data_IF_826393447826
#
_entry.id   IF_826393447826
#
_cell.length_a   1.000
_cell.length_b   1.000
_cell.length_c   1.000
_cell.angle_alpha   90.00
_cell.angle_beta   90.00
_cell.angle_gamma   90.00
#
_symmetry.space_group_name_H-M   'P 1'
#
loop_
_entity.id
_entity.type
_entity.pdbx_description
1 polymer ?
#
# COMPACT_ATOMS: atom_id res chain seq x y z
N UNK A 1 -34.24 -14.13 34.60
CA UNK A 1 -35.28 -14.78 33.56
C UNK A 1 -34.97 -13.96 32.10
N UNK A 2 -35.25 -14.70 30.89
CA UNK A 2 -35.25 -14.30 29.87
C UNK A 2 -37.26 -13.55 29.42
N UNK A 3 -36.68 -12.15 28.85
CA UNK A 3 -38.33 -11.81 28.75
C UNK A 3 -38.41 -11.88 27.14
N UNK A 4 -39.61 -12.55 26.50
CA UNK A 4 -39.39 -13.02 25.33
C UNK A 4 -38.65 -13.54 24.02
N UNK A 5 -38.94 -13.98 22.94
CA UNK A 5 -38.06 -14.36 22.15
C UNK A 5 -37.26 -13.32 21.49
N UNK A 6 -35.82 -13.65 20.78
CA UNK A 6 -35.12 -13.10 20.37
C UNK A 6 -35.29 -12.68 18.61
N UNK A 7 -35.91 -11.05 18.88
CA UNK A 7 -35.86 -10.92 17.13
C UNK A 7 -35.57 -11.16 15.87
N UNK A 8 -33.87 -11.76 16.32
CA UNK A 8 -33.05 -11.82 15.40
C UNK A 8 -33.08 -12.93 14.53
N UNK A 9 -34.18 -14.26 15.26
CA UNK A 9 -34.66 -15.17 15.03
C UNK A 9 -35.43 -15.48 13.50
N UNK A 10 -36.00 -13.86 13.20
CA UNK A 10 -37.01 -13.84 12.14
C UNK A 10 -36.44 -13.31 11.23
N UNK A 11 -34.68 -12.67 11.82
CA UNK A 11 -34.28 -12.55 10.34
C UNK A 11 -34.23 -13.40 9.05
N UNK A 12 -35.02 -12.98 8.08
CA UNK A 12 -34.72 -14.10 6.78
C UNK A 12 -33.55 -13.89 5.71
N UNK A 13 -33.15 -12.93 5.70
CA UNK A 13 -31.67 -12.56 4.86
C UNK A 13 -30.84 -11.80 5.58
N UNK A 14 -29.39 -12.32 5.56
CA UNK A 14 -28.09 -11.71 6.29
C UNK A 14 -27.32 -11.00 4.61
N UNK A 15 -27.10 -10.18 4.31
CA UNK A 15 -26.34 -9.46 3.84
C UNK A 15 -24.68 -10.02 3.92
N UNK A 16 -24.86 -10.05 2.38
CA UNK A 16 -23.10 -10.93 2.67
C UNK A 16 -22.34 -10.16 2.00
N UNK A 17 -20.94 -9.79 2.31
CA UNK A 17 -19.82 -8.60 2.10
C UNK A 17 -19.54 -9.37 0.71
N UNK A 18 -19.24 -7.84 -0.36
CA UNK A 18 -18.92 -8.05 -1.86
C UNK A 18 -17.40 -9.22 -1.53
N UNK A 19 -17.57 -8.96 -2.75
CA UNK A 19 -16.19 -10.39 -3.34
C UNK A 19 -14.85 -9.91 -3.02
N UNK A 20 -14.54 -8.68 -3.06
CA UNK A 20 -13.15 -7.86 -2.61
C UNK A 20 -13.44 -6.89 -1.41
N UNK A 21 -12.37 -7.00 -1.16
CA UNK A 21 -12.53 -6.01 0.27
C UNK A 21 -11.43 -5.35 0.10
N UNK A 22 -11.59 -4.01 -0.31
CA UNK A 22 -10.27 -2.81 0.03
C UNK A 22 -10.02 -2.55 1.23
N UNK A 23 -8.85 -3.30 1.43
CA UNK A 23 -8.28 -2.67 3.41
C UNK A 23 -7.26 -1.45 3.46
N UNK A 24 -7.50 -0.57 3.87
CA UNK A 24 -6.66 0.82 4.01
C UNK A 24 -5.94 0.94 5.73
N UNK A 25 -4.79 0.73 6.00
CA UNK A 25 -4.46 0.92 7.01
C UNK A 25 -3.78 2.60 7.41
N UNK A 26 -4.45 2.92 8.42
CA UNK A 26 -4.48 4.43 8.76
C UNK A 26 -3.19 4.55 9.76
N UNK A 27 -2.41 4.69 10.27
CA UNK A 27 -2.02 5.76 11.02
C UNK A 27 -1.32 7.14 11.00
N UNK A 28 -1.97 7.96 11.66
CA UNK A 28 -1.43 9.53 11.94
C UNK A 28 -1.76 10.00 13.23
N UNK A 29 -0.31 9.99 14.21
CA UNK A 29 -0.36 9.84 15.67
C UNK A 29 -0.56 11.52 16.11
N UNK A 30 -0.20 12.65 15.12
CA UNK A 30 -0.75 13.58 14.81
C UNK A 30 -0.31 14.44 13.90
N UNK A 31 -0.94 16.04 13.86
CA UNK A 31 -1.15 16.83 12.90
C UNK A 31 0.02 18.08 12.76
N UNK A 32 1.15 17.27 12.61
CA UNK A 32 2.25 18.12 12.32
C UNK A 32 3.49 17.66 12.05
N UNK A 33 4.32 18.58 11.47
CA UNK A 33 6.06 17.81 11.07
C UNK A 33 5.96 17.13 10.06
N UNK A 34 6.42 16.15 9.84
CA UNK A 34 6.04 14.94 8.77
C UNK A 34 4.44 14.65 8.71
N UNK A 35 3.63 14.49 9.89
CA UNK A 35 2.37 14.31 9.51
C UNK A 35 1.19 15.63 9.35
N UNK A 36 1.94 16.43 9.11
CA UNK A 36 0.76 18.05 9.03
C UNK A 36 -0.34 17.81 7.70
N UNK A 37 0.13 17.46 6.63
CA UNK A 37 -1.00 16.98 5.25
C UNK A 37 -1.70 15.72 5.72
N UNK A 38 -1.59 14.95 6.20
CA UNK A 38 -1.39 13.86 5.95
C UNK A 38 -3.10 13.22 6.32
N UNK A 39 -3.63 13.94 7.02
CA UNK A 39 -5.25 14.41 7.16
C UNK A 39 -5.93 14.03 5.78
N UNK A 40 -5.14 15.10 4.63
CA UNK A 40 -5.54 15.22 3.51
C UNK A 40 -5.57 14.42 2.45
N UNK A 41 -3.88 13.85 2.52
CA UNK A 41 -3.62 12.26 2.17
C UNK A 41 -4.63 11.57 2.13
N UNK A 42 -4.60 11.07 3.30
CA UNK A 42 -6.01 10.07 4.15
C UNK A 42 -6.99 10.62 2.93
N UNK A 43 -7.58 11.64 2.87
CA UNK A 43 -8.58 12.26 2.62
C UNK A 43 -8.82 11.51 0.99
N UNK A 44 -7.47 12.16 0.75
CA UNK A 44 -7.54 11.76 -1.15
C UNK A 44 -7.23 10.54 -1.40
N UNK A 45 -6.68 9.46 -0.51
CA UNK A 45 -6.43 8.25 -0.65
C UNK A 45 -8.17 7.48 -1.01
N UNK A 46 -8.83 7.86 0.49
CA UNK A 46 -10.40 8.02 0.74
C UNK A 46 -11.38 7.75 -0.81
N UNK A 47 -10.60 8.94 -1.23
CA UNK A 47 -11.47 9.78 -2.16
C UNK A 47 -11.04 8.97 -3.93
N UNK A 48 -9.80 8.58 -4.20
CA UNK A 48 -9.75 8.39 -4.74
C UNK A 48 -9.78 6.48 -5.06
N UNK A 49 -9.82 6.09 -4.00
CA UNK A 49 -10.34 4.88 -4.29
C UNK A 49 -12.09 4.58 -4.40
N UNK A 50 -13.36 5.94 -3.75
CA UNK A 50 -14.25 5.66 -3.91
C UNK A 50 -14.83 6.10 -5.80
N UNK A 51 -13.62 6.80 -6.23
CA UNK A 51 -14.03 7.42 -7.56
C UNK A 51 -13.76 6.32 -8.60
N UNK A 52 -12.31 5.76 -8.17
CA UNK A 52 -11.60 5.33 -9.63
C UNK A 52 -11.89 3.48 -9.68
N UNK A 53 -12.71 3.17 -8.37
CA UNK A 53 -13.03 2.03 -8.06
C UNK A 53 -13.64 1.53 -9.16
N UNK A 54 -13.85 0.33 -10.35
CA UNK A 54 -14.67 -0.06 -10.92
C UNK A 54 -15.32 -1.16 -10.87
N UNK A 55 -15.09 -1.92 -9.77
CA UNK A 55 -15.88 -3.40 -9.14
C UNK A 55 -16.46 -3.05 -8.08
N UNK A 56 -17.55 -4.02 -7.71
CA UNK A 56 -18.12 -3.90 -5.94
C UNK A 56 -17.10 -4.60 -5.33
N UNK A 57 -16.80 -3.50 -4.25
CA UNK A 57 -16.06 -4.10 -2.71
C UNK A 57 -16.70 -3.51 -1.61
N UNK A 58 -16.48 -3.33 -0.60
CA UNK A 58 -16.54 -3.54 0.42
C UNK A 58 -15.31 -2.46 1.23
N UNK A 59 -15.31 -1.30 2.02
CA UNK A 59 -14.30 -0.48 1.97
C UNK A 59 -13.82 -1.10 3.67
N UNK A 60 -12.68 -1.33 4.10
CA UNK A 60 -12.17 -1.56 4.88
C UNK A 60 -11.06 -0.60 5.62
N UNK A 61 -11.44 -0.18 6.60
CA UNK A 61 -10.17 1.13 7.42
C UNK A 61 -9.79 0.52 8.63
N UNK A 62 -8.50 0.32 8.91
CA UNK A 62 -8.13 -0.05 10.19
C UNK A 62 -7.23 1.29 10.95
N UNK A 63 -6.97 1.91 11.48
CA UNK A 63 -6.95 3.41 12.38
C UNK A 63 -5.95 2.31 13.24
N UNK A 64 -4.88 2.03 13.66
CA UNK A 64 -4.03 1.78 14.54
C UNK A 64 -3.03 2.86 15.43
N UNK A 65 -4.45 3.74 16.38
CA UNK A 65 -4.16 4.69 17.09
C UNK A 65 -3.75 6.21 16.50
N UNK A 66 -4.47 6.43 15.61
CA UNK A 66 -4.35 8.00 15.51
C UNK A 66 -5.11 9.04 16.44
N UNK A 67 -4.70 10.01 16.03
CA UNK A 67 -5.12 11.24 16.95
C UNK A 67 -6.89 11.03 16.58
N UNK A 68 -7.02 12.19 17.69
CA UNK A 68 -8.53 12.34 17.62
C UNK A 68 -9.11 13.02 16.53
N UNK A 69 -8.53 13.75 15.84
CA UNK A 69 -9.22 14.66 14.72
C UNK A 69 -9.56 13.60 13.70
N UNK A 70 -8.61 12.45 13.04
CA UNK A 70 -7.95 11.61 12.50
C UNK A 70 -8.96 10.82 12.60
N UNK A 71 -9.36 9.98 14.06
CA UNK A 71 -10.62 9.14 14.27
C UNK A 71 -12.34 9.99 14.24
N UNK A 72 -11.82 11.01 14.46
CA UNK A 72 -13.01 11.58 14.17
C UNK A 72 -13.92 11.43 12.89
N UNK A 73 -12.81 12.26 11.80
CA UNK A 73 -12.91 11.85 10.89
C UNK A 73 -13.44 10.44 10.30
N UNK A 74 -12.92 9.76 10.65
CA UNK A 74 -13.13 8.43 10.04
C UNK A 74 -14.56 7.63 10.44
N UNK A 75 -14.76 8.01 11.78
CA UNK A 75 -16.04 7.83 12.58
C UNK A 75 -17.25 8.63 11.66
N UNK A 76 -16.82 9.70 10.81
CA UNK A 76 -17.98 10.44 10.36
C UNK A 76 -17.96 9.88 9.23
N UNK A 77 -17.40 9.20 8.47
CA UNK A 77 -17.11 8.45 7.23
C UNK A 77 -18.03 7.15 7.41
N UNK A 78 -17.77 6.65 8.13
CA UNK A 78 -18.45 5.13 8.39
C UNK A 78 -19.64 5.17 9.09
N UNK A 79 -20.21 6.80 9.64
CA UNK A 79 -21.99 6.67 10.05
C UNK A 79 -22.07 7.23 8.38
N UNK A 80 -21.42 8.17 8.25
CA UNK A 80 -22.33 8.09 6.30
C UNK A 80 -22.10 7.31 5.18
N UNK A 81 -21.86 5.98 5.86
CA UNK A 81 -21.72 4.90 4.91
C UNK A 81 -20.86 4.81 3.75
N UNK A 82 -20.05 5.32 4.08
CA UNK A 82 -18.77 5.60 3.00
C UNK A 82 -17.69 4.45 3.86
N UNK A 83 -17.67 3.76 4.74
CA UNK A 83 -16.71 3.14 5.42
C UNK A 83 -17.54 2.12 5.64
N UNK A 84 -17.75 0.83 4.99
CA UNK A 84 -18.18 0.02 5.16
C UNK A 84 -17.58 -1.25 6.58
N UNK A 85 -16.37 -1.00 6.96
CA UNK A 85 -16.08 -1.96 8.22
C UNK A 85 -15.04 -0.70 8.57
N UNK A 86 -14.92 -0.16 9.70
CA UNK A 86 -13.62 0.32 10.35
C UNK A 86 -13.50 -0.03 11.68
N UNK A 87 -12.33 -0.56 12.13
CA UNK A 87 -11.39 -0.85 13.21
C UNK A 87 -11.10 0.13 13.76
N UNK A 88 -11.11 -0.33 15.07
CA UNK A 88 -10.00 1.29 16.14
C UNK A 88 -8.96 0.83 17.05
N UNK A 89 -8.02 0.49 16.66
CA UNK A 89 -6.88 0.22 17.67
C UNK A 89 -6.74 1.66 18.58
N UNK A 90 -6.69 1.26 20.13
CA UNK A 90 -6.07 2.52 20.91
C UNK A 90 -4.53 2.33 21.06
N UNK A 91 -4.12 1.83 20.82
CA UNK A 91 -2.45 1.17 21.04
C UNK A 91 -2.52 0.79 19.61
N UNK A 92 -0.82 1.28 19.40
CA UNK A 92 -0.20 0.94 17.83
C UNK A 92 0.05 -0.27 17.85
N UNK A 93 -0.07 -0.98 16.91
CA UNK A 93 0.07 -2.62 17.45
C UNK A 93 1.48 -2.32 16.28
N UNK A 94 2.15 -1.53 15.62
CA UNK A 94 2.85 -1.36 14.72
C UNK A 94 2.12 -2.20 13.14
N UNK A 95 3.09 -2.24 12.26
CA UNK A 95 2.16 -2.86 11.34
C UNK A 95 1.74 -3.99 10.65
N UNK A 96 2.79 -5.01 11.27
CA UNK A 96 2.56 -6.54 11.15
C UNK A 96 1.39 -6.87 12.05
N UNK A 97 0.87 -5.91 13.59
CA UNK A 97 0.22 -6.35 14.09
C UNK A 97 -1.67 -5.39 14.08
N UNK A 98 -1.32 -4.51 12.76
CA UNK A 98 -2.59 -4.31 12.49
C UNK A 98 -2.61 -5.52 11.13
N UNK A 99 -2.12 -5.65 10.52
CA UNK A 99 -2.17 -6.62 9.31
C UNK A 99 -2.50 -7.95 10.12
N UNK A 100 -2.38 -8.52 11.30
CA UNK A 100 -2.99 -9.34 11.76
C UNK A 100 -4.20 -9.50 11.75
N UNK A 101 -4.82 -8.08 12.80
CA UNK A 101 -6.15 -8.22 12.46
C UNK A 101 -7.29 -7.98 11.58
N UNK A 102 -6.43 -6.78 10.45
CA UNK A 102 -7.42 -6.61 9.60
C UNK A 102 -7.27 -7.74 8.04
N UNK A 103 -6.02 -7.97 7.95
CA UNK A 103 -6.08 -9.02 6.98
C UNK A 103 -6.82 -10.08 6.73
N UNK A 104 -6.76 -10.89 8.63
CA UNK A 104 -7.68 -11.58 8.66
C UNK A 104 -9.12 -11.43 9.02
N UNK A 105 -9.44 -10.66 9.31
CA UNK A 105 -10.80 -9.75 9.67
C UNK A 105 -11.76 -9.51 8.10
N UNK A 106 -10.67 -9.39 7.21
CA UNK A 106 -11.56 -8.76 5.88
C UNK A 106 -12.55 -9.79 5.70
N UNK A 107 -13.46 -9.45 4.71
CA UNK A 107 -14.81 -10.08 4.86
C UNK A 107 -14.34 -11.06 3.17
N UNK A 108 -14.10 -9.77 2.21
CA UNK A 108 -14.22 -10.56 0.98
C UNK A 108 -13.07 -11.76 0.85
N UNK A 109 -13.33 -12.53 -0.31
CA UNK A 109 -12.51 -13.68 -1.13
C UNK A 109 -11.16 -13.14 -1.44
N UNK A 110 -10.99 -11.57 -2.02
CA UNK A 110 -10.32 -10.51 -2.01
C UNK A 110 -9.74 -9.74 -1.24
N UNK A 111 -8.67 -9.46 -0.87
CA UNK A 111 -8.10 -8.02 0.21
C UNK A 111 -7.51 -7.37 -1.04
N UNK A 112 -7.76 -5.85 -1.13
CA UNK A 112 -6.99 -5.06 -2.01
C UNK A 112 -6.39 -4.08 -0.68
N UNK A 113 -5.08 -4.41 -0.49
CA UNK A 113 -4.32 -3.50 0.41
C UNK A 113 -3.89 -2.73 0.04
N UNK A 114 -4.02 -1.24 1.04
CA UNK A 114 -3.19 -0.33 0.95
C UNK A 114 -2.54 0.07 1.99
N UNK A 115 -1.67 0.96 2.26
CA UNK A 115 -1.28 2.24 3.17
C UNK A 115 -2.43 3.75 2.56
N UNK A 116 -2.08 4.42 3.61
CA UNK A 116 -3.04 5.53 3.46
C UNK A 116 -2.65 6.56 2.65
N UNK A 117 -1.69 6.42 1.97
CA UNK A 117 -0.76 7.62 0.95
C UNK A 117 -0.86 7.21 -0.41
N UNK A 118 -1.68 6.13 -0.67
CA UNK A 118 -2.00 5.60 -2.03
C UNK A 118 -2.83 6.86 -3.10
N UNK A 119 -2.73 6.93 -3.95
CA UNK A 119 -3.86 7.50 -4.70
C UNK A 119 -4.17 6.64 -6.06
N UNK A 120 -5.13 6.14 -6.41
CA UNK A 120 -5.85 5.52 -7.33
C UNK A 120 -6.08 6.13 -8.70
N UNK A 121 -5.76 5.39 -9.89
CA UNK A 121 -6.56 5.64 -10.91
C UNK A 121 -7.68 5.09 -11.47
N UNK A 122 -8.24 5.37 -12.45
CA UNK A 122 -9.54 4.41 -13.18
C UNK A 122 -9.37 3.06 -13.25
N UNK A 123 -9.80 1.93 -13.34
CA UNK A 123 -9.22 0.72 -14.18
C UNK A 123 -8.37 -0.21 -12.83
N UNK A 124 -8.09 0.55 -11.74
CA UNK A 124 -6.81 -0.05 -10.82
C UNK A 124 -7.45 -1.66 -10.30
N UNK A 125 -8.52 -1.81 -9.79
CA UNK A 125 -9.26 -2.70 -9.37
C UNK A 125 -9.46 -3.81 -10.50
N UNK A 126 -9.82 -3.38 -11.53
CA UNK A 126 -10.38 -4.73 -12.49
C UNK A 126 -9.35 -5.22 -12.96
N UNK A 127 -7.97 -4.50 -13.26
CA UNK A 127 -6.63 -4.44 -14.03
C UNK A 127 -6.05 -5.69 -13.46
N UNK A 128 -6.09 -5.48 -11.92
CA UNK A 128 -4.85 -6.12 -11.00
C UNK A 128 -6.10 -7.24 -11.01
N UNK A 129 -7.14 -7.61 -10.69
CA UNK A 129 -8.21 -8.45 -11.21
C UNK A 129 -7.77 -9.49 -12.47
N UNK A 130 -7.67 -8.82 -13.35
CA UNK A 130 -7.21 -9.36 -14.56
C UNK A 130 -6.13 -10.38 -14.66
N UNK A 131 -4.89 -9.72 -13.84
CA UNK A 131 -3.70 -10.31 -13.16
C UNK A 131 -3.86 -11.84 -12.39
N UNK A 132 -4.76 -11.44 -11.70
CA UNK A 132 -4.66 -12.54 -10.86
C UNK A 132 -5.67 -13.65 -11.54
N UNK A 133 -6.45 -13.08 -12.53
CA UNK A 133 -7.50 -14.50 -13.09
C UNK A 133 -7.06 -14.96 -14.27
N UNK A 134 -5.61 -14.54 -14.94
CA UNK A 134 -4.81 -14.79 -16.36
C UNK A 134 -3.68 -15.66 -15.89
N UNK A 135 -3.37 -15.33 -14.65
CA UNK A 135 -1.74 -15.86 -14.09
C UNK A 135 -2.40 -16.78 -13.12
N UNK A 136 -1.87 -18.07 -13.59
CA UNK A 136 -1.62 -19.12 -12.50
C UNK A 136 -1.14 -18.94 -11.24
N UNK A 137 -1.51 -19.23 -10.20
CA UNK A 137 -0.99 -19.00 -8.31
C UNK A 137 -0.31 -17.62 -8.21
N UNK A 138 -0.80 -16.98 -8.70
CA UNK A 138 -0.76 -15.16 -8.84
C UNK A 138 -0.68 -15.12 -6.86
N UNK A 139 0.15 -14.79 -6.37
CA UNK A 139 0.36 -14.47 -4.42
C UNK A 139 0.00 -12.70 -4.37
N UNK A 140 0.26 -12.17 -5.56
CA UNK A 140 0.47 -10.69 -4.99
C UNK A 140 0.08 -9.87 -6.45
N UNK A 141 -0.55 -8.89 -6.53
CA UNK A 141 -0.42 -8.24 -8.00
C UNK A 141 -1.04 -6.35 -7.00
N UNK A 142 0.63 -5.71 -7.51
CA UNK A 142 0.44 -3.90 -7.64
C UNK A 142 -0.07 -3.50 -8.42
N UNK A 143 -0.83 -2.60 -8.37
CA UNK A 143 -1.54 -2.00 -8.98
C UNK A 143 -1.10 -0.67 -9.77
N UNK A 144 0.49 -0.65 -10.02
CA UNK A 144 1.87 0.15 -10.57
C UNK A 144 2.70 -0.48 -10.77
N UNK A 145 3.71 -0.67 -11.87
CA UNK A 145 4.72 -0.82 -12.08
C UNK A 145 6.09 -0.03 -11.19
N UNK A 146 7.07 -0.77 -10.57
CA UNK A 146 8.02 -0.32 -9.90
C UNK A 146 8.79 -1.36 -10.28
N UNK A 147 10.58 -0.66 -9.57
CA UNK A 147 11.86 -2.11 -9.51
C UNK A 147 11.72 -2.98 -8.14
N UNK A 148 11.45 -3.51 -8.26
CA UNK A 148 11.68 -4.19 -6.67
C UNK A 148 13.08 -4.96 -6.78
N UNK A 149 12.89 -5.75 -5.62
CA UNK A 149 13.98 -6.47 -5.36
C UNK A 149 14.08 -7.95 -5.83
N UNK A 150 14.91 -8.14 -6.91
CA UNK A 150 14.93 -9.40 -7.60
C UNK A 150 14.73 -10.59 -7.04
N UNK A 151 15.55 -10.43 -5.75
CA UNK A 151 15.24 -11.66 -4.71
C UNK A 151 13.62 -11.87 -4.40
N UNK A 152 12.80 -11.14 -4.16
CA UNK A 152 11.38 -10.78 -4.01
C UNK A 152 10.80 -11.82 -5.07
N UNK A 153 11.08 -12.00 -6.60
CA UNK A 153 10.21 -12.97 -7.42
C UNK A 153 11.03 -13.15 -8.66
N UNK A 154 12.29 -13.87 -7.40
CA UNK A 154 13.19 -15.20 -9.05
C UNK A 154 12.07 -16.48 -8.97
N UNK A 155 11.08 -16.91 -8.15
CA UNK A 155 10.10 -17.92 -8.69
C UNK A 155 9.25 -17.97 -9.97
N UNK A 156 8.82 -16.25 -9.64
CA UNK A 156 7.58 -15.78 -10.76
C UNK A 156 9.02 -15.91 -12.19
N UNK A 157 10.08 -15.60 -12.11
CA UNK A 157 11.13 -15.78 -13.38
C UNK A 157 11.17 -16.98 -13.75
N UNK A 158 11.61 -18.12 -12.51
CA UNK A 158 11.86 -19.25 -12.91
C UNK A 158 10.67 -20.14 -13.44
N UNK A 159 8.93 -20.11 -13.21
CA UNK A 159 8.25 -20.20 -13.76
C UNK A 159 7.88 -19.89 -14.84
N UNK A 160 7.91 -18.56 -15.13
CA UNK A 160 7.89 -18.11 -16.83
C UNK A 160 9.06 -18.75 -17.73
N UNK A 161 10.06 -19.31 -17.18
CA UNK A 161 11.26 -19.78 -18.61
C UNK A 161 10.47 -21.22 -18.53
N UNK A 162 9.61 -21.59 -17.83
CA UNK A 162 9.25 -22.84 -18.15
C UNK A 162 7.83 -23.01 -18.38
N UNK A 163 6.88 -22.13 -18.34
CA UNK A 163 5.90 -21.99 -18.69
C UNK A 163 5.41 -22.42 -20.24
N UNK A 164 4.34 -23.23 -20.71
CA UNK A 164 4.00 -23.05 -21.72
C UNK A 164 3.00 -21.94 -22.32
N UNK A 165 3.24 -21.64 -23.20
CA UNK A 165 2.20 -20.28 -23.66
C UNK A 165 2.69 -19.01 -22.62
N UNK A 166 3.80 -18.82 -22.50
CA UNK A 166 4.03 -17.68 -21.71
C UNK A 166 5.37 -17.09 -22.81
N UNK A 167 4.99 -15.63 -22.89
CA UNK A 167 6.04 -15.19 -23.39
C UNK A 167 7.10 -14.34 -22.31
N UNK A 168 8.40 -14.30 -22.25
CA UNK A 168 9.36 -13.42 -21.33
C UNK A 168 10.44 -12.52 -22.10
N UNK A 169 9.95 -11.28 -21.60
CA UNK A 169 10.91 -10.53 -22.60
C UNK A 169 11.23 -10.00 -21.51
N UNK A 170 12.82 -9.27 -21.51
CA UNK A 170 13.68 -8.10 -20.65
C UNK A 170 14.09 -7.12 -21.34
N UNK A 171 13.69 -5.93 -20.68
CA UNK A 171 13.76 -4.29 -21.59
C UNK A 171 13.55 -3.45 -20.44
N UNK A 172 13.17 -1.78 -21.07
CA UNK A 172 12.98 -0.87 -20.38
C UNK A 172 11.36 -0.73 -20.82
N UNK A 173 10.55 -0.89 -19.93
CA UNK A 173 9.19 -1.10 -20.13
C UNK A 173 8.10 -0.17 -18.95
N UNK A 174 9.05 0.46 -17.92
CA UNK A 174 8.60 1.39 -17.36
C UNK A 174 8.96 2.52 -17.81
N UNK A 175 8.47 3.18 -18.11
CA UNK A 175 8.31 4.81 -18.40
C UNK A 175 9.23 5.64 -17.69
N UNK A 176 10.41 6.51 -17.51
CA UNK A 176 11.09 7.35 -17.02
C UNK A 176 10.34 7.97 -15.83
N UNK A 177 9.60 8.60 -16.38
CA UNK A 177 8.37 9.41 -15.67
C UNK A 177 7.44 8.79 -14.52
N UNK A 178 7.36 7.29 -14.74
CA UNK A 178 6.36 6.60 -13.78
C UNK A 178 7.49 6.19 -12.97
N UNK A 179 8.95 5.81 -13.09
CA UNK A 179 9.77 5.25 -12.23
C UNK A 179 9.83 6.66 -11.67
N UNK A 180 10.71 7.28 -12.38
CA UNK A 180 10.93 8.92 -11.23
C UNK A 180 10.12 9.27 -10.10
N UNK A 181 8.78 9.23 -10.50
CA UNK A 181 7.79 9.60 -9.39
C UNK A 181 8.00 8.77 -8.15
N UNK A 182 8.11 7.65 -8.44
CA UNK A 182 7.94 6.81 -7.14
C UNK A 182 9.16 6.68 -6.33
N UNK A 183 10.56 6.65 -6.65
CA UNK A 183 11.58 6.83 -6.35
C UNK A 183 11.65 8.02 -5.45
N UNK A 184 11.49 9.83 -6.12
CA UNK A 184 11.48 10.63 -5.94
C UNK A 184 10.10 10.65 -4.35
N UNK A 185 9.13 9.80 -4.56
CA UNK A 185 7.94 9.67 -3.40
C UNK A 185 8.62 8.97 -2.26
N UNK A 186 9.81 8.31 -2.40
CA UNK A 186 10.67 7.67 -1.28
C UNK A 186 11.54 8.54 -0.46
N UNK A 187 11.31 9.80 -1.25
CA UNK A 187 12.87 10.76 -1.05
C UNK A 187 14.13 10.84 -1.77
N UNK A 188 14.47 9.70 -2.62
CA UNK A 188 15.95 9.67 -3.39
C UNK A 188 16.41 10.71 -3.99
N UNK A 189 17.70 10.95 -4.53
CA UNK A 189 17.82 11.52 -5.69
C UNK A 189 17.83 11.52 -6.81
N UNK A 190 17.60 12.57 -7.27
CA UNK A 190 17.07 12.42 -9.09
C UNK A 190 18.35 11.75 -9.54
N UNK A 191 19.62 11.96 -9.19
CA UNK A 191 21.29 11.25 -9.54
C UNK A 191 21.26 9.69 -9.20
N UNK A 192 20.64 9.36 -7.86
CA UNK A 192 20.43 8.01 -7.53
C UNK A 192 19.51 7.85 -8.63
N UNK A 193 18.22 7.72 -8.41
CA UNK A 193 16.96 7.42 -9.56
C UNK A 193 17.49 6.84 -10.93
N UNK A 194 18.53 8.29 -11.37
CA UNK A 194 18.84 8.02 -12.95
C UNK A 194 19.29 6.70 -12.96
N UNK A 195 20.68 6.59 -12.60
CA UNK A 195 21.56 5.64 -12.23
C UNK A 195 21.15 4.22 -11.94
N UNK A 196 19.64 3.99 -10.56
CA UNK A 196 19.04 3.20 -10.94
C UNK A 196 18.59 2.67 -12.28
N UNK A 197 17.79 3.47 -12.63
CA UNK A 197 16.77 3.80 -13.58
C UNK A 197 17.45 3.31 -15.11
N UNK A 198 19.03 3.43 -15.31
CA UNK A 198 20.01 3.19 -16.05
C UNK A 198 20.40 1.65 -16.20
N UNK A 199 20.65 0.90 -14.85
CA UNK A 199 21.55 -0.25 -14.55
C UNK A 199 20.58 -1.20 -14.57
N UNK A 200 19.53 -0.48 -14.32
CA UNK A 200 18.21 -1.87 -13.90
C UNK A 200 17.22 -1.98 -15.45
N UNK A 201 16.89 -3.52 -15.42
CA UNK A 201 15.91 -3.63 -16.55
C UNK A 201 14.71 -4.90 -15.81
N UNK A 202 13.43 -4.41 -16.13
CA UNK A 202 12.31 -5.22 -16.24
C UNK A 202 12.10 -6.20 -17.15
N UNK A 203 11.05 -6.65 -16.17
CA UNK A 203 10.77 -8.27 -16.86
C UNK A 203 9.56 -7.97 -17.48
N UNK A 204 8.99 -8.51 -18.43
CA UNK A 204 7.45 -8.56 -19.03
C UNK A 204 7.48 -10.02 -19.25
N UNK A 205 5.68 -10.22 -18.75
CA UNK A 205 5.36 -11.70 -19.46
C UNK A 205 4.16 -11.50 -19.54
N UNK A 206 3.46 -12.17 -21.21
CA UNK A 206 2.70 -12.44 -21.81
C UNK A 206 2.28 -13.69 -21.70
N UNK A 207 0.73 -13.57 -21.08
CA UNK A 207 0.16 -15.05 -21.10
C UNK A 207 -1.15 -14.64 -22.03
N UNK A 208 -1.85 -15.87 -22.72
CA UNK A 208 -3.09 -15.96 -23.51
C UNK A 208 -3.07 -14.08 -24.19
N UNK A 209 -2.46 -13.36 -24.12
CA UNK A 209 -2.46 -11.90 -24.53
C UNK A 209 -2.71 -10.80 -23.95
N UNK A 210 -2.60 -11.66 -22.36
CA UNK A 210 -2.44 -10.50 -21.16
C UNK A 210 -1.04 -10.00 -20.64
N UNK A 211 -0.42 -8.83 -20.46
CA UNK A 211 0.71 -8.68 -20.79
C UNK A 211 0.92 -8.13 -19.11
N UNK A 212 2.01 -8.68 -17.76
CA UNK A 212 2.26 -8.17 -16.65
C UNK A 212 3.77 -7.66 -16.42
N UNK A 213 4.09 -7.36 -15.64
CA UNK A 213 5.13 -6.68 -15.20
C UNK A 213 5.66 -7.79 -14.14
N UNK A 214 6.71 -7.95 -14.25
CA UNK A 214 7.00 -9.14 -12.43
C UNK A 214 7.86 -8.38 -11.51
N UNK A 215 7.07 -8.54 -10.41
CA UNK A 215 7.24 -7.94 -9.02
C UNK A 215 5.80 -7.07 -8.55
N UNK A 216 6.26 -6.95 -7.28
CA UNK A 216 4.78 -6.52 -6.61
C UNK A 216 5.86 -5.86 -5.10
N UNK A 217 4.67 -5.46 -4.31
CA UNK A 217 5.08 -4.79 -3.24
C UNK A 217 4.06 -4.59 -1.52
N UNK A 218 4.74 -4.75 -0.62
CA UNK A 218 3.92 -4.89 0.49
C UNK A 218 3.23 -3.36 1.00
N UNK A 219 3.51 -2.31 0.11
CA UNK A 219 3.10 -1.10 0.62
C UNK A 219 1.29 -1.29 -0.29
N UNK A 220 1.23 -1.34 -1.30
CA UNK A 220 -0.30 -1.69 -2.00
C UNK A 220 0.00 -3.07 -2.69
N UNK A 221 -1.81 -3.90 -2.41
CA UNK A 221 -1.49 -5.30 -3.23
C UNK A 221 -2.75 -5.36 -3.85
N UNK A 222 -3.51 -6.47 -4.34
CA UNK A 222 -3.98 -7.45 -4.67
C UNK A 222 -3.53 -8.45 -4.19
N UNK A 223 -4.24 -9.74 -3.63
CA UNK A 223 -3.73 -11.01 -2.79
C UNK A 223 -5.33 -11.83 -2.89
N UNK A 224 -5.34 -13.01 -2.86
CA UNK A 224 -6.65 -14.03 -2.02
C UNK A 224 -6.25 -13.90 -0.98
N UNK A 225 -7.59 -13.55 -0.25
CA UNK A 225 -7.35 -14.12 1.45
C UNK A 225 -6.92 -15.04 2.11
N UNK A 226 -7.34 -16.39 1.07
CA UNK A 226 -6.65 -17.73 1.19
C UNK A 226 -5.23 -17.98 1.16
N UNK A 227 -4.57 -16.89 0.25
CA UNK A 227 -3.43 -17.10 0.20
C UNK A 227 -2.80 -16.07 1.39
N UNK A 228 -3.18 -15.06 1.40
CA UNK A 228 -2.64 -14.27 2.78
C UNK A 228 -2.46 -14.91 4.37
N UNK A 229 -3.58 -16.00 4.30
CA UNK A 229 -4.07 -16.82 5.41
C UNK A 229 -2.58 -17.41 5.63
N UNK A 230 -2.32 -17.91 5.08
CA UNK A 230 -1.00 -18.58 4.88
C UNK A 230 0.66 -18.14 5.99
N UNK A 231 0.10 -16.91 5.80
CA UNK A 231 1.65 -16.29 6.07
C UNK A 231 1.25 -14.97 7.15
N UNK A 232 0.32 -15.64 8.03
CA UNK A 232 -0.13 -14.93 9.29
C UNK A 232 -0.19 -15.87 10.33
N UNK A 233 -0.06 -15.48 11.57
CA UNK A 233 0.68 -13.83 12.02
C UNK A 233 2.21 -13.71 11.62
N UNK A 234 1.70 -12.53 11.45
CA UNK A 234 3.37 -11.38 11.13
C UNK A 234 3.63 -11.46 12.93
N UNK A 235 4.98 -11.52 13.29
CA UNK A 235 5.73 -10.90 14.52
C UNK A 235 5.51 -9.50 14.83
N UNK A 236 5.19 -8.87 16.16
CA UNK A 236 4.70 -7.92 16.60
C UNK A 236 6.32 -7.78 17.09
N UNK A 237 7.16 -7.61 17.24
CA UNK A 237 8.12 -7.19 17.65
C UNK A 237 9.18 -6.01 17.46
N UNK A 238 8.35 -5.45 16.15
CA UNK A 238 9.19 -4.43 15.32
C UNK A 238 8.13 -3.73 15.36
N UNK A 239 7.79 -2.02 15.37
CA UNK A 239 6.87 -1.35 14.49
C UNK A 239 6.55 -1.55 13.00
N UNK A 240 7.93 -1.45 12.21
CA UNK A 240 7.85 -2.13 11.15
C UNK A 240 8.79 -2.87 10.42
N UNK A 241 9.08 -3.29 9.62
CA UNK A 241 9.85 -4.06 8.86
C UNK A 241 9.75 -5.79 8.22
N UNK A 242 8.60 -6.15 9.75
CA UNK A 242 8.36 -7.55 9.11
C UNK A 242 7.57 -7.56 7.93
N UNK A 243 6.76 -6.92 7.66
CA UNK A 243 6.07 -6.89 6.29
C UNK A 243 6.96 -6.98 5.06
N UNK A 244 8.17 -6.91 5.13
CA UNK A 244 8.59 -7.37 3.84
C UNK A 244 9.15 -9.00 3.98
N UNK A 245 8.77 -9.72 5.41
CA UNK A 245 8.65 -10.72 5.48
C UNK A 245 7.48 -11.54 4.55
N UNK A 246 6.43 -11.13 4.01
CA UNK A 246 5.51 -11.34 3.32
C UNK A 246 6.21 -11.70 1.38
N UNK A 247 6.87 -10.42 1.34
CA UNK A 247 7.51 -10.33 -0.31
C UNK A 247 8.26 -11.77 -0.11
N UNK A 248 9.44 -11.97 0.61
CA UNK A 248 10.21 -13.36 0.94
C UNK A 248 9.50 -14.72 0.80
N UNK A 249 8.32 -14.76 1.71
CA UNK A 249 7.55 -15.87 1.99
C UNK A 249 6.97 -16.52 0.63
N UNK A 250 6.03 -15.36 0.04
CA UNK A 250 5.44 -15.88 -1.05
C UNK A 250 6.00 -16.04 -1.99
N UNK A 251 7.22 -15.27 -2.46
CA UNK A 251 8.35 -15.99 -3.63
C UNK A 251 8.74 -17.42 -2.84
N UNK A 252 9.19 -17.70 -2.00
CA UNK A 252 10.08 -18.58 -1.61
C UNK A 252 8.46 -19.77 -1.53
N UNK A 253 7.50 -19.25 -1.23
CA UNK A 253 6.14 -20.01 -1.74
C UNK A 253 5.60 -20.68 -2.68
N UNK A 254 6.58 -20.36 -4.07
CA UNK A 254 6.34 -20.31 -5.55
C UNK A 254 5.04 -19.13 -6.29
N UNK A 255 4.35 -18.37 -5.14
CA UNK A 255 3.70 -17.66 -5.82
C UNK A 255 4.24 -16.69 -6.49
N UNK A 256 3.27 -16.06 -7.68
CA UNK A 256 3.84 -15.20 -9.23
C UNK A 256 3.12 -13.70 -7.98
N UNK A 257 4.11 -12.76 -8.12
CA UNK A 257 4.17 -11.62 -8.02
C UNK A 257 4.47 -11.02 -9.40
N UNK A 258 3.32 -9.90 -9.53
CA UNK A 258 2.72 -9.19 -10.77
C UNK A 258 2.34 -7.54 -10.58
N UNK A 259 2.65 -6.99 -12.05
CA UNK A 259 2.13 -5.69 -11.77
C UNK A 259 1.39 -5.23 -13.31
N UNK A 260 0.58 -4.98 -13.62
CA UNK A 260 0.33 -4.15 -14.89
C UNK A 260 1.22 -3.50 -15.33
N UNK A 261 1.42 -3.08 -16.50
CA UNK A 261 1.85 -2.29 -17.58
C UNK A 261 1.96 -1.14 -17.46
N UNK A 262 0.37 -0.83 -16.67
CA UNK A 262 0.13 0.49 -16.54
C UNK A 262 0.30 1.34 -15.00
N UNK A 263 0.52 2.55 -14.92
CA UNK A 263 0.72 3.15 -13.71
C UNK A 263 -0.57 3.37 -13.16
N UNK A 264 -1.22 2.41 -12.21
CA UNK A 264 -2.92 2.58 -11.80
C UNK A 264 -2.60 2.69 -10.74
N UNK A 265 -1.58 3.12 -10.28
CA UNK A 265 -1.56 3.70 -8.82
C UNK A 265 -0.58 4.58 -8.16
N UNK A 266 0.01 5.21 -7.23
CA UNK A 266 0.89 6.25 -7.44
C UNK A 266 0.82 6.18 -5.69
N UNK A 267 2.28 6.62 -5.35
CA UNK A 267 2.07 6.41 -3.72
C UNK A 267 2.32 8.42 -3.35
N UNK A 268 1.93 9.22 -2.74
CA UNK A 268 1.64 10.43 -2.61
C UNK A 268 2.58 10.81 -1.58
N UNK A 269 3.11 9.62 -0.51
CA UNK A 269 4.06 10.01 0.66
C UNK A 269 2.99 11.13 1.18
N UNK A 270 3.81 11.97 2.18
CA UNK A 270 3.08 12.79 3.26
C UNK A 270 2.68 14.38 2.89
N UNK A 271 2.43 14.53 1.60
CA UNK A 271 2.03 15.77 0.72
C UNK A 271 1.09 15.56 -0.61
N UNK A 272 0.19 16.39 -0.40
CA UNK A 272 -0.28 16.70 -2.01
C UNK A 272 -0.01 17.81 -2.97
N UNK A 273 1.12 18.33 -3.17
CA UNK A 273 2.02 19.13 -3.56
C UNK A 273 2.60 18.65 -4.68
N UNK A 274 2.63 17.08 -5.00
CA UNK A 274 3.22 16.40 -6.71
C UNK A 274 1.90 15.94 -7.14
N UNK A 275 0.35 16.48 -6.53
CA UNK A 275 -0.01 16.12 -7.49
C UNK A 275 -1.41 16.94 -7.88
N UNK A 276 -1.35 16.72 -9.11
CA UNK A 276 -1.80 17.81 -10.33
C UNK A 276 -3.49 17.53 -9.94
N UNK A 277 -3.73 19.33 -9.51
CA UNK A 277 -5.33 19.71 -9.83
C UNK A 277 -5.43 19.53 -8.01
N UNK A 278 -4.41 18.88 -7.16
CA UNK A 278 -4.74 19.01 -5.84
C UNK A 278 -4.11 20.02 -4.81
N UNK A 279 -5.12 20.87 -4.16
CA UNK A 279 -4.33 21.60 -3.02
C UNK A 279 -4.70 20.89 -2.13
N UNK A 280 -3.71 21.13 -0.82
CA UNK A 280 -3.82 20.85 0.66
C UNK A 280 -4.71 21.84 1.43
N UNK A 281 -5.72 21.35 2.05
CA UNK A 281 -6.55 22.27 2.77
C UNK A 281 -5.59 22.81 4.21
N UNK A 282 -4.62 22.13 4.62
CA UNK A 282 -3.76 22.33 5.52
C UNK A 282 -2.91 23.89 4.94
N UNK A 283 -3.31 24.53 5.95
CA UNK A 283 -2.61 25.98 5.97
C UNK A 283 -1.26 25.52 6.77
N UNK A 284 -0.40 25.25 5.86
CA UNK A 284 0.88 25.28 6.19
C UNK A 284 1.32 26.40 7.27
N UNK A 285 1.18 26.55 8.51
CA UNK A 285 1.46 27.57 9.14
C UNK A 285 3.08 27.19 8.57
N UNK A 286 3.64 28.22 7.89
CA UNK A 286 4.82 28.67 7.46
C UNK A 286 5.39 28.51 9.00
N UNK A 287 6.42 27.34 8.56
CA UNK A 287 7.15 27.16 9.91
C UNK A 287 8.12 28.31 9.68
N UNK A 288 7.98 29.28 10.98
CA UNK A 288 8.94 30.69 11.47
C UNK A 288 10.50 30.26 10.33
N UNK A 289 10.74 31.09 9.54
CA UNK A 289 12.02 31.95 9.03
C UNK A 289 12.87 30.68 8.74
N UNK A 290 13.10 30.07 7.54
CA UNK A 290 14.49 29.37 7.68
C UNK A 290 15.90 30.28 8.43
N UNK A 291 16.41 29.23 9.46
CA UNK A 291 17.26 29.50 10.19
C UNK A 291 18.36 29.14 8.68
N UNK A 292 19.25 30.50 8.49
CA UNK A 292 19.77 30.34 7.59
C UNK A 292 21.18 29.23 7.86
N UNK A 293 21.36 29.25 9.19
CA UNK A 293 22.09 28.07 9.63
C UNK A 293 21.93 26.72 9.34
N UNK A 294 20.33 26.15 9.30
CA UNK A 294 19.95 25.33 9.21
C UNK A 294 20.06 24.86 7.56
N UNK A 295 19.62 25.99 6.91
CA UNK A 295 19.71 25.73 4.82
C UNK A 295 21.45 25.72 4.58
N UNK A 296 22.30 25.84 5.27
CA UNK A 296 23.94 25.70 4.86
C UNK A 296 24.27 24.48 4.88
N UNK A 297 24.84 23.65 3.30
CA UNK A 297 24.39 22.32 2.83
C UNK A 297 25.12 21.46 3.64
N UNK A 298 26.61 22.19 4.52
CA UNK A 298 27.17 21.12 5.51
C UNK A 298 26.85 21.10 6.65
N UNK A 299 26.24 22.24 7.06
CA UNK A 299 25.12 22.08 8.17
C UNK A 299 24.05 20.81 8.25
N UNK A 300 23.44 21.34 6.92
CA UNK A 300 21.93 20.16 7.06
C UNK A 300 22.81 18.45 6.54
N UNK A 301 23.62 18.60 5.79
CA UNK A 301 24.34 17.31 5.47
C UNK A 301 24.55 16.27 7.06
N UNK A 302 25.12 17.18 8.42
CA UNK A 302 25.53 16.89 9.35
C UNK A 302 24.32 16.83 10.08
N UNK A 303 23.68 17.52 10.78
CA UNK A 303 22.22 17.21 11.29
C UNK A 303 21.49 15.62 10.67
N UNK A 304 21.30 15.56 9.26
CA UNK A 304 20.99 14.93 8.75
C UNK A 304 21.45 13.52 8.99
N UNK A 305 22.94 13.65 8.88
CA UNK A 305 23.89 11.81 9.04
C UNK A 305 23.52 11.95 10.39
N UNK A 306 23.68 12.85 11.62
CA UNK A 306 23.84 12.65 13.09
C UNK A 306 21.91 12.38 13.03
N UNK A 307 21.01 12.83 12.48
CA UNK A 307 19.88 12.42 12.78
C UNK A 307 19.53 10.34 12.40
N UNK A 308 20.32 10.20 11.47
CA UNK A 308 20.82 9.10 10.30
C UNK A 308 20.87 8.19 11.20
N UNK A 309 22.02 8.65 12.27
CA UNK A 309 22.94 7.77 13.04
C UNK A 309 22.14 7.66 14.32
N UNK A 310 21.69 8.61 14.77
CA UNK A 310 20.41 8.34 15.96
C UNK A 310 19.56 7.13 15.44
N UNK A 311 18.39 8.00 14.62
CA UNK A 311 17.77 6.79 13.87
C UNK A 311 17.98 5.31 13.87
N UNK A 312 19.57 4.99 13.33
CA UNK A 312 19.67 3.80 13.37
C UNK A 312 20.15 2.97 14.49
N UNK A 313 20.61 3.57 15.45
CA UNK A 313 21.36 3.57 16.60
C UNK A 313 19.85 3.01 17.53
N UNK A 314 18.61 3.91 17.32
CA UNK A 314 17.65 3.74 17.99
C UNK A 314 16.92 2.16 17.16
N UNK A 315 16.63 2.20 16.14
CA UNK A 315 16.33 0.91 15.35
C UNK A 315 16.74 -0.31 14.89
N UNK A 316 17.87 -0.18 15.09
CA UNK A 316 19.29 -1.22 14.79
C UNK A 316 19.39 -2.17 15.96
N UNK A 317 19.37 -1.42 17.00
CA UNK A 317 19.38 -2.03 18.43
C UNK A 317 18.17 -2.91 19.12
N UNK A 318 17.22 -2.77 18.48
CA UNK A 318 16.12 -3.19 18.65
C UNK A 318 15.56 -4.23 17.62
#
# INVERSE_FOLDING_TARGET
MRVGQNPAKFVKEVSKPERITVAVLNYIPFLSGFYAEMLDVLKACLGSIRLNTDLPYDLLVFDNASCDEVRQYLLEEHEAGRIQHLMLSEKNLGKGGAWNMMLAGAPGEYVAYTDNDCYFHAGWLSRSMQLMETFPQVGMVTARPFRTNPDYYSRTLEWAQTAAGVSLERGSFIPWETFQEFDLSLGQSEGEIRAHYETSIDVRLTCTGVSALVGASHWQFLAKKETLARFLPFNMDRPMGQVKQLDQRMNAAGYLRLMPTESLAMNMSNTLRNMPGMTSTTQTRTVSKSNPLLDFPPVRRTLLSVYDAIFRWYYDRQ
#
